data_IF_377804916455
#
_entry.id   IF_377804916455
#
_cell.length_a   1.000
_cell.length_b   1.000
_cell.length_c   1.000
_cell.angle_alpha   90.00
_cell.angle_beta   90.00
_cell.angle_gamma   90.00
#
_symmetry.space_group_name_H-M   'P 1'
#
loop_
_entity.id
_entity.type
_entity.pdbx_description
1 polymer ?
#
# COMPACT_ATOMS: atom_id res chain seq x y z
N UNK A 1 -5.61 4.49 4.95
CA UNK A 1 -4.71 3.66 4.81
C UNK A 1 -4.67 2.67 5.09
N UNK A 2 -4.26 1.21 4.98
CA UNK A 2 -4.45 0.08 5.76
C UNK A 2 -3.11 -0.09 6.34
N UNK A 3 -3.23 -0.89 7.29
CA UNK A 3 -1.98 -1.10 8.54
C UNK A 3 -1.44 -2.60 8.28
N UNK A 4 -0.69 -2.54 7.55
CA UNK A 4 0.33 -4.00 7.37
C UNK A 4 0.92 -4.27 8.50
N UNK A 5 0.79 -3.76 9.55
CA UNK A 5 1.97 -3.53 10.49
C UNK A 5 2.02 -4.76 11.53
N UNK A 6 0.36 -5.21 11.61
CA UNK A 6 0.10 -5.90 12.27
C UNK A 6 -0.51 -7.37 11.63
N UNK A 7 -0.23 -7.43 10.04
CA UNK A 7 -0.34 -8.35 9.12
C UNK A 7 1.02 -9.34 9.23
N UNK A 8 1.25 -10.33 9.20
CA UNK A 8 2.25 -11.45 8.76
C UNK A 8 1.36 -12.53 7.84
N UNK A 9 1.96 -13.70 7.22
CA UNK A 9 1.97 -14.52 6.39
C UNK A 9 1.50 -15.46 7.17
N UNK A 10 1.71 -15.70 8.69
CA UNK A 10 1.05 -16.89 9.63
C UNK A 10 -0.31 -16.70 9.81
N UNK A 11 -0.37 -15.33 10.08
CA UNK A 11 -1.40 -15.39 10.63
C UNK A 11 -2.53 -15.47 9.80
N UNK A 12 -2.35 -15.04 8.19
CA UNK A 12 -3.38 -15.27 7.41
C UNK A 12 -3.95 -17.07 6.79
N UNK A 13 -2.08 -17.84 7.01
CA UNK A 13 -2.46 -19.22 6.96
C UNK A 13 -2.75 -19.70 8.56
N UNK A 14 -3.01 -19.50 9.70
CA UNK A 14 -3.92 -19.66 10.57
C UNK A 14 -5.26 -19.63 10.18
N UNK A 15 -5.50 -18.52 9.88
CA UNK A 15 -7.00 -18.01 9.73
C UNK A 15 -7.19 -19.11 8.59
N UNK A 16 -6.95 -19.54 7.32
CA UNK A 16 -6.81 -20.36 6.18
C UNK A 16 -6.87 -21.97 6.93
N UNK A 17 -6.49 -22.25 7.62
CA UNK A 17 -6.41 -23.32 8.34
C UNK A 17 -7.86 -23.78 9.33
N UNK A 18 -8.07 -22.66 9.84
CA UNK A 18 -9.10 -22.64 10.89
C UNK A 18 -10.73 -22.55 10.02
N UNK A 19 -10.76 -22.01 9.29
CA UNK A 19 -11.78 -21.79 8.28
C UNK A 19 -12.26 -22.83 7.29
N UNK A 20 -11.02 -23.11 6.94
CA UNK A 20 -10.88 -24.86 6.22
C UNK A 20 -11.45 -26.08 7.16
N UNK A 21 -11.00 -26.18 8.54
CA UNK A 21 -11.38 -27.08 9.18
C UNK A 21 -12.54 -27.29 9.73
N UNK A 22 -13.40 -25.85 9.86
CA UNK A 22 -14.42 -25.41 10.57
C UNK A 22 -15.38 -25.85 9.94
N UNK A 23 -16.60 -26.64 10.40
CA UNK A 23 -18.22 -27.05 9.66
C UNK A 23 -18.77 -25.59 9.98
N UNK A 24 -18.50 -25.09 11.00
CA UNK A 24 -18.77 -23.68 11.81
C UNK A 24 -18.81 -22.25 11.00
N UNK A 25 -18.95 -21.32 10.73
CA UNK A 25 -18.40 -20.18 9.94
C UNK A 25 -19.08 -18.60 10.68
N UNK A 26 -19.51 -18.73 11.78
CA UNK A 26 -19.83 -17.79 12.73
C UNK A 26 -18.72 -16.88 13.05
N UNK A 27 -18.80 -15.65 12.56
CA UNK A 27 -17.41 -14.60 13.38
C UNK A 27 -17.05 -14.70 14.79
N UNK A 28 -17.81 -14.79 15.71
CA UNK A 28 -17.44 -15.22 16.75
C UNK A 28 -16.78 -16.48 17.39
N UNK A 29 -16.87 -17.71 16.65
CA UNK A 29 -16.41 -18.93 16.66
C UNK A 29 -15.12 -18.86 15.82
N UNK A 30 -15.01 -18.33 14.58
CA UNK A 30 -13.94 -18.32 13.94
C UNK A 30 -12.64 -17.32 14.79
N UNK A 31 -13.28 -16.40 14.95
CA UNK A 31 -12.34 -15.04 15.95
C UNK A 31 -11.67 -16.15 17.16
N UNK A 32 -12.45 -16.96 18.36
CA UNK A 32 -12.38 -16.95 19.42
C UNK A 32 -11.24 -18.53 18.71
N UNK A 33 -11.51 -19.29 17.76
CA UNK A 33 -10.61 -20.57 17.35
C UNK A 33 -9.06 -19.51 16.78
N UNK A 34 -9.32 -18.63 15.97
CA UNK A 34 -8.27 -17.81 15.67
C UNK A 34 -7.31 -16.89 16.62
N UNK A 35 -7.92 -16.40 17.64
CA UNK A 35 -7.21 -16.04 18.72
C UNK A 35 -6.49 -17.05 19.91
N UNK A 36 -6.63 -18.04 19.68
CA UNK A 36 -5.59 -19.13 20.58
C UNK A 36 -4.83 -19.23 20.17
N UNK A 37 -4.23 -18.99 18.53
CA UNK A 37 -3.12 -19.49 17.47
C UNK A 37 -2.55 -18.06 17.52
N UNK A 38 -3.42 -16.96 16.72
CA UNK A 38 -2.52 -15.82 16.54
C UNK A 38 -3.48 -14.67 17.03
N UNK A 39 -2.20 -13.42 16.78
CA UNK A 39 -3.26 -12.04 17.19
C UNK A 39 -3.41 -11.36 16.12
N UNK A 40 -4.20 -10.30 16.02
CA UNK A 40 -4.66 -9.07 15.15
C UNK A 40 -6.08 -10.17 14.24
N UNK A 41 -6.89 -11.05 15.06
CA UNK A 41 -8.25 -11.48 14.15
C UNK A 41 -8.70 -10.23 13.19
N UNK A 42 -8.78 -9.11 13.72
CA UNK A 42 -9.79 -8.20 12.91
C UNK A 42 -8.88 -7.24 11.70
N UNK A 43 -7.82 -6.61 11.58
CA UNK A 43 -6.50 -6.75 11.08
C UNK A 43 -6.58 -7.82 9.81
N UNK A 44 -6.63 -9.18 10.25
CA UNK A 44 -6.31 -10.43 9.28
C UNK A 44 -7.86 -10.04 8.58
N UNK A 45 -8.36 -10.14 9.19
CA UNK A 45 -10.47 -10.57 8.59
C UNK A 45 -10.04 -8.91 7.32
N UNK A 46 -9.96 -8.22 7.95
CA UNK A 46 -9.93 -6.66 7.41
C UNK A 46 -9.04 -6.72 5.68
N UNK A 47 -8.43 -7.17 5.73
CA UNK A 47 -6.61 -7.31 4.75
C UNK A 47 -7.66 -8.46 3.89
N UNK A 48 -8.13 -9.32 4.24
CA UNK A 48 -8.98 -10.38 3.54
C UNK A 48 -10.01 -10.17 2.64
N UNK A 49 -11.07 -9.41 3.14
CA UNK A 49 -12.31 -8.59 3.08
C UNK A 49 -11.92 -7.93 1.83
N UNK A 50 -10.88 -6.85 1.68
CA UNK A 50 -10.15 -5.79 1.35
C UNK A 50 -9.74 -6.41 -0.18
N UNK A 51 -9.14 -7.80 0.26
CA UNK A 51 -8.72 -8.78 -1.10
C UNK A 51 -9.64 -9.74 -1.79
N UNK A 52 -10.93 -9.63 -1.24
CA UNK A 52 -12.12 -9.91 -1.96
C UNK A 52 -12.11 -11.75 -1.71
N UNK A 53 -12.05 -12.25 -0.53
CA UNK A 53 -11.64 -13.08 -0.49
C UNK A 53 -12.44 -14.04 0.19
N UNK A 54 -12.86 -13.06 1.80
CA UNK A 54 -14.05 -13.05 2.51
C UNK A 54 -15.21 -12.04 2.52
N UNK A 55 -16.43 -12.14 2.93
CA UNK A 55 -17.08 -11.49 3.60
C UNK A 55 -18.12 -11.72 4.78
N UNK A 56 -18.10 -10.79 5.41
CA UNK A 56 -19.24 -11.21 6.22
C UNK A 56 -20.07 -10.22 6.41
N UNK A 57 -21.53 -10.69 6.80
CA UNK A 57 -22.94 -10.37 6.57
C UNK A 57 -23.37 -11.20 8.06
N UNK A 58 -24.20 -10.39 8.44
CA UNK A 58 -25.16 -10.68 9.29
C UNK A 58 -24.45 -11.99 10.77
N UNK A 59 -23.50 -11.32 11.08
CA UNK A 59 -21.90 -12.20 11.91
C UNK A 59 -21.79 -13.84 11.48
N UNK A 60 -22.25 -14.24 10.12
CA UNK A 60 -21.55 -14.98 9.30
C UNK A 60 -19.90 -14.76 8.20
N UNK A 61 -18.96 -15.21 8.69
CA UNK A 61 -18.06 -15.70 7.37
C UNK A 61 -18.43 -16.53 5.93
N UNK A 62 -18.82 -15.52 4.91
CA UNK A 62 -19.20 -16.09 3.48
C UNK A 62 -17.62 -15.88 2.98
N UNK A 63 -17.03 -17.26 2.05
CA UNK A 63 -15.41 -17.68 1.62
C UNK A 63 -16.52 -17.28 0.08
N UNK A 64 -15.44 -16.45 -0.33
CA UNK A 64 -15.64 -16.09 -2.05
C UNK A 64 -15.07 -17.38 -2.88
N UNK A 65 -15.40 -17.98 -3.99
CA UNK A 65 -15.30 -18.81 -4.78
C UNK A 65 -13.68 -18.91 -5.40
N UNK A 66 -12.90 -17.72 -5.44
CA UNK A 66 -11.48 -17.60 -5.47
C UNK A 66 -10.51 -18.60 -4.20
N UNK A 67 -11.31 -17.93 -3.06
CA UNK A 67 -10.69 -18.21 -1.51
C UNK A 67 -11.20 -19.65 -1.49
N UNK A 68 -12.35 -20.12 -1.51
CA UNK A 68 -12.58 -21.50 -1.55
C UNK A 68 -12.04 -22.64 -1.89
N UNK A 69 -11.38 -22.65 -3.56
CA UNK A 69 -10.95 -23.00 -4.81
C UNK A 69 -9.10 -23.12 -4.26
N UNK A 70 -9.01 -21.90 -3.49
CA UNK A 70 -7.62 -22.29 -2.86
C UNK A 70 -7.42 -23.01 -1.18
N UNK A 71 -8.35 -22.84 -0.49
CA UNK A 71 -8.19 -23.76 0.55
C UNK A 71 -8.38 -25.14 -0.23
N UNK A 72 -9.27 -25.49 -0.88
CA UNK A 72 -9.37 -26.81 -1.27
C UNK A 72 -7.62 -27.41 -1.90
N UNK A 73 -6.88 -26.72 -2.68
CA UNK A 73 -5.78 -27.20 -2.96
C UNK A 73 -4.77 -26.90 -1.96
N UNK A 74 -5.07 -25.78 -0.92
CA UNK A 74 -4.35 -26.04 0.15
C UNK A 74 -4.25 -27.19 0.99
N UNK A 75 -5.37 -27.94 1.39
CA UNK A 75 -5.47 -29.23 2.38
C UNK A 75 -4.47 -29.90 1.37
N UNK A 76 -4.13 -30.06 0.26
CA UNK A 76 -3.59 -31.37 -0.83
C UNK A 76 -2.55 -31.00 -0.85
N UNK A 77 -1.95 -29.96 -0.69
CA UNK A 77 -0.74 -29.12 -1.17
C UNK A 77 0.52 -29.97 -0.01
N UNK A 78 1.97 -30.59 -0.87
CA UNK A 78 2.89 -31.20 -0.45
C UNK A 78 3.57 -29.13 0.51
N UNK A 79 3.49 -28.46 -0.21
CA UNK A 79 4.07 -27.37 0.58
C UNK A 79 3.29 -26.20 0.34
N UNK A 80 2.05 -26.00 1.69
CA UNK A 80 0.85 -25.31 2.05
C UNK A 80 1.99 -23.77 2.00
N UNK A 81 2.51 -23.61 2.63
CA UNK A 81 3.18 -22.15 3.16
C UNK A 81 3.63 -21.66 1.24
N UNK A 82 4.15 -22.11 0.78
CA UNK A 82 4.87 -21.38 -0.28
C UNK A 82 3.37 -21.51 -1.35
N UNK A 83 2.06 -22.13 -1.78
CA UNK A 83 1.14 -21.80 -2.35
C UNK A 83 0.31 -20.68 -1.67
N UNK A 84 0.27 -20.80 -0.19
CA UNK A 84 -0.10 -19.47 0.66
C UNK A 84 0.44 -18.48 -0.19
N UNK A 85 1.35 -17.79 0.07
CA UNK A 85 2.37 -16.78 -0.35
C UNK A 85 2.26 -16.74 -1.69
N UNK A 86 2.48 -17.78 -2.79
CA UNK A 86 1.77 -17.07 -4.25
C UNK A 86 0.69 -16.57 -4.49
N UNK A 87 -0.41 -17.27 -3.28
CA UNK A 87 -1.93 -16.64 -3.74
C UNK A 87 -2.19 -15.57 -3.08
N UNK A 88 -2.39 -15.52 -1.77
CA UNK A 88 -1.77 -14.29 -1.08
C UNK A 88 -1.15 -12.97 -1.78
N UNK A 89 0.19 -12.74 -2.47
CA UNK A 89 0.35 -12.05 -3.42
C UNK A 89 0.32 -11.93 -4.58
N UNK A 90 -0.78 -12.97 -5.24
CA UNK A 90 -1.32 -12.89 -6.82
C UNK A 90 -2.50 -12.34 -6.36
N UNK A 91 -3.14 -12.16 -5.11
CA UNK A 91 -4.44 -11.23 -4.85
C UNK A 91 -3.74 -9.97 -4.71
N UNK A 92 -2.82 -9.87 -3.86
CA UNK A 92 -2.32 -8.14 -3.46
C UNK A 92 -1.88 -7.59 -4.70
N UNK A 93 -1.43 -8.22 -5.46
CA UNK A 93 -1.05 -7.43 -7.06
C UNK A 93 -1.64 -7.59 -7.95
N UNK A 94 -3.05 -7.58 -7.93
CA UNK A 94 -4.21 -7.32 -8.70
C UNK A 94 -4.46 -5.55 -8.41
N UNK A 95 -4.75 -5.28 -9.43
CA UNK A 95 -5.08 -3.76 -9.26
C UNK A 95 -6.82 -3.48 -8.86
N UNK A 96 -7.55 -4.37 -8.78
CA UNK A 96 -9.14 -4.29 -8.35
C UNK A 96 -8.62 -4.28 -6.58
N UNK A 97 -7.91 -4.29 -6.32
CA UNK A 97 -7.90 -4.38 -4.42
C UNK A 97 -7.70 -2.79 -4.25
N UNK A 98 -8.04 -2.50 -3.15
CA UNK A 98 -8.01 -0.99 -2.50
C UNK A 98 -6.48 -0.22 -1.49
N UNK A 99 -5.40 -2.00 -2.05
CA UNK A 99 -3.96 -1.45 -1.91
C UNK A 99 -3.35 -1.35 -3.07
N UNK A 100 -4.06 -1.22 -4.59
CA UNK A 100 -3.28 -0.58 -5.98
C UNK A 100 -2.56 0.39 -5.48
N UNK A 101 -3.27 1.89 -5.62
CA UNK A 101 -2.51 3.19 -4.91
C UNK A 101 -1.56 3.19 -4.24
N UNK A 102 -1.53 2.34 -3.29
CA UNK A 102 -0.36 2.58 -2.20
C UNK A 102 0.79 1.53 -2.76
N UNK A 103 0.60 0.17 -3.19
CA UNK A 103 1.76 -0.70 -3.74
C UNK A 103 1.92 0.28 -4.93
N UNK A 104 1.58 1.08 -5.51
CA UNK A 104 2.11 1.45 -7.10
C UNK A 104 2.94 2.73 -6.83
N UNK A 105 2.60 3.46 -5.45
CA UNK A 105 3.74 4.73 -4.77
C UNK A 105 4.78 3.74 -4.38
N UNK A 106 4.40 2.60 -3.71
CA UNK A 106 5.99 1.81 -3.11
C UNK A 106 7.17 1.05 -3.94
N UNK A 107 6.23 0.43 -5.53
CA UNK A 107 7.06 -0.07 -6.40
C UNK A 107 7.51 1.06 -7.17
N UNK A 108 7.29 2.78 -7.08
CA UNK A 108 7.73 3.48 -7.86
C UNK A 108 9.01 3.65 -7.70
N UNK A 109 9.17 3.24 -6.91
CA UNK A 109 11.03 4.05 -5.90
C UNK A 109 11.96 2.24 -6.45
N UNK A 110 11.50 1.84 -6.75
CA UNK A 110 11.98 0.76 -7.44
C UNK A 110 12.58 0.92 -8.61
N UNK A 111 14.16 0.54 -9.26
CA UNK A 111 14.88 0.89 -10.52
C UNK A 111 15.32 -0.40 -10.95
N UNK A 112 15.39 -0.41 -12.55
CA UNK A 112 16.23 -1.92 -13.08
C UNK A 112 17.59 -1.74 -12.94
N UNK A 113 18.42 -2.47 -12.21
CA UNK A 113 19.94 -2.15 -12.24
C UNK A 113 20.57 -3.36 -12.09
N UNK A 114 21.82 -3.69 -12.87
CA UNK A 114 22.10 -5.03 -12.87
C UNK A 114 21.35 -5.89 -13.09
N UNK A 115 20.25 -5.95 -13.49
CA UNK A 115 19.49 -6.95 -13.93
C UNK A 115 18.06 -7.39 -12.88
N UNK A 116 18.45 -6.29 -11.64
CA UNK A 116 17.26 -6.46 -10.38
C UNK A 116 16.64 -5.65 -10.53
N UNK A 117 15.70 -5.41 -10.14
CA UNK A 117 15.07 -4.12 -9.00
C UNK A 117 15.33 -3.89 -8.29
N UNK A 118 15.84 -2.32 -7.26
CA UNK A 118 16.33 -2.07 -6.39
C UNK A 118 15.88 -0.48 -6.02
N UNK A 119 15.50 -1.10 -4.39
CA UNK A 119 14.99 0.57 -3.97
C UNK A 119 16.13 1.08 -2.57
N UNK A 120 16.82 1.46 -2.92
CA UNK A 120 17.37 2.05 -1.45
C UNK A 120 16.66 3.35 -0.99
N UNK A 121 15.91 2.86 0.62
CA UNK A 121 15.02 4.00 0.66
C UNK A 121 15.89 5.00 1.94
N UNK A 122 14.90 6.24 2.04
CA UNK A 122 15.97 7.14 2.96
C UNK A 122 14.97 6.57 4.51
N UNK A 123 15.56 7.17 5.49
CA UNK A 123 14.90 7.11 6.96
C UNK A 123 13.28 7.44 6.92
N UNK A 124 12.76 8.48 6.09
CA UNK A 124 11.38 8.73 6.15
C UNK A 124 10.74 7.55 5.49
N UNK A 125 10.81 7.40 4.25
CA UNK A 125 10.66 5.78 3.54
C UNK A 125 10.52 4.94 4.10
N UNK A 126 11.54 3.89 4.90
CA UNK A 126 11.97 3.36 5.65
C UNK A 126 10.49 3.24 6.71
N UNK A 127 10.25 4.06 7.16
CA UNK A 127 8.96 3.95 8.37
C UNK A 127 7.94 4.10 7.70
N UNK A 128 7.69 4.84 6.80
CA UNK A 128 6.70 4.83 5.90
C UNK A 128 5.82 3.59 5.54
N UNK A 129 6.97 2.72 4.79
CA UNK A 129 6.74 1.44 4.26
C UNK A 129 6.85 0.41 4.68
N UNK A 130 7.23 0.71 6.26
CA UNK A 130 7.68 -0.75 6.97
C UNK A 130 6.77 -1.79 7.29
N UNK A 131 5.32 -1.94 7.30
CA UNK A 131 4.52 -3.02 7.47
C UNK A 131 4.59 -2.93 5.85
N UNK A 132 4.40 -3.18 5.15
CA UNK A 132 3.97 -3.45 3.65
C UNK A 132 5.06 -3.91 3.14
N UNK A 133 6.21 -3.61 3.29
CA UNK A 133 7.96 -4.29 3.03
C UNK A 133 7.96 -5.11 4.09
N UNK A 134 8.22 -5.05 5.14
CA UNK A 134 8.18 -6.59 6.60
C UNK A 134 7.02 -7.54 5.72
N UNK A 135 5.80 -7.40 5.50
CA UNK A 135 4.76 -8.77 4.64
C UNK A 135 5.34 -8.69 3.48
N UNK A 136 5.98 -7.53 2.13
CA UNK A 136 6.04 -8.59 0.91
C UNK A 136 7.71 -9.18 1.25
N UNK A 137 8.13 -8.87 2.10
CA UNK A 137 9.74 -9.43 2.85
C UNK A 137 8.87 -11.24 3.09
N UNK A 138 8.12 -11.05 3.95
CA UNK A 138 7.57 -12.63 4.69
C UNK A 138 6.97 -13.70 3.45
N UNK A 139 5.95 -12.65 2.58
CA UNK A 139 5.84 -13.55 0.89
C UNK A 139 7.17 -13.93 0.25
N UNK A 140 8.52 -13.27 0.57
CA UNK A 140 9.87 -13.42 -0.23
C UNK A 140 9.38 -13.01 -1.71
N UNK A 141 8.70 -11.85 -1.58
CA UNK A 141 8.76 -10.99 -2.83
C UNK A 141 9.52 -9.97 -3.17
N UNK A 142 10.40 -9.98 -2.09
CA UNK A 142 11.56 -8.92 -1.89
C UNK A 142 12.12 -9.20 -0.76
N UNK A 143 13.79 -9.16 -0.69
CA UNK A 143 14.73 -9.13 0.09
C UNK A 143 15.60 -8.14 0.25
N UNK A 144 15.98 -7.94 2.06
CA UNK A 144 17.20 -6.96 1.82
C UNK A 144 18.54 -7.39 1.54
N UNK A 145 19.12 -6.39 0.73
CA UNK A 145 21.05 -7.03 0.38
C UNK A 145 21.30 -7.58 1.14
N UNK A 146 22.95 -8.11 1.26
CA UNK A 146 23.88 -8.57 1.84
C UNK A 146 24.45 -7.09 2.57
N UNK A 147 24.17 -5.67 2.25
CA UNK A 147 24.72 -4.65 2.54
C UNK A 147 23.91 -3.76 3.69
N UNK A 148 22.63 -4.40 3.99
CA UNK A 148 21.93 -3.74 4.46
C UNK A 148 21.07 -2.80 4.17
N UNK A 149 21.06 -2.39 3.02
CA UNK A 149 20.95 -0.91 2.34
C UNK A 149 19.56 -0.46 1.61
N UNK A 150 19.82 -2.10 0.87
CA UNK A 150 18.93 -1.91 -0.47
C UNK A 150 17.89 -2.93 -0.14
N UNK A 151 16.49 -3.13 -1.07
CA UNK A 151 15.57 -3.82 -1.31
C UNK A 151 15.79 -4.36 -2.56
N UNK A 152 15.91 -5.38 -2.62
CA UNK A 152 15.70 -5.93 -3.85
C UNK A 152 14.99 -7.23 -4.06
N UNK A 153 13.85 -7.01 -4.92
CA UNK A 153 12.57 -7.54 -6.16
C UNK A 153 13.73 -9.35 -6.19
N UNK A 154 13.00 -10.08 -5.51
CA UNK A 154 13.57 -11.93 -5.86
C UNK A 154 13.03 -11.95 -7.32
N UNK A 155 14.11 -12.85 -7.97
CA UNK A 155 14.61 -12.56 -9.31
C UNK A 155 12.56 -13.83 -10.07
N UNK A 156 12.30 -14.61 -9.40
CA UNK A 156 10.72 -15.00 -10.04
C UNK A 156 9.73 -14.19 -9.91
N UNK A 157 9.94 -13.04 -9.48
CA UNK A 157 8.86 -12.18 -9.22
C UNK A 157 9.53 -11.01 -10.25
N UNK A 158 10.48 -10.84 -10.89
CA UNK A 158 11.21 -9.82 -11.68
C UNK A 158 9.82 -9.31 -13.02
N UNK A 159 9.23 -10.33 -13.57
CA UNK A 159 8.76 -10.59 -14.45
C UNK A 159 7.12 -9.92 -14.08
N UNK A 160 6.63 -9.88 -13.00
CA UNK A 160 5.14 -9.38 -12.18
C UNK A 160 5.59 -8.29 -11.79
N UNK A 161 7.13 -7.54 -11.17
CA UNK A 161 7.50 -6.53 -10.59
C UNK A 161 7.24 -5.57 -12.44
N UNK A 162 7.88 -5.85 -13.17
CA UNK A 162 7.77 -5.22 -14.20
C UNK A 162 6.84 -4.94 -15.05
N UNK A 163 5.87 -5.62 -14.88
CA UNK A 163 4.53 -5.27 -15.24
C UNK A 163 3.61 -4.30 -14.54
N UNK A 164 4.00 -4.60 -13.05
CA UNK A 164 3.82 -3.28 -12.11
C UNK A 164 4.19 -1.81 -12.64
N UNK A 165 5.38 -1.68 -12.86
CA UNK A 165 6.28 -0.83 -12.82
C UNK A 165 5.76 -0.29 -14.14
N UNK A 166 6.07 -0.54 -15.28
CA UNK A 166 5.61 -0.52 -16.65
C UNK A 166 4.26 0.06 -16.85
N UNK A 167 3.28 -0.70 -16.40
CA UNK A 167 1.65 0.07 -16.21
C UNK A 167 1.39 1.43 -15.67
N UNK A 168 2.34 1.87 -14.53
CA UNK A 168 2.63 3.18 -13.98
C UNK A 168 3.12 4.05 -14.31
N UNK A 169 3.50 4.17 -16.15
CA UNK A 169 4.16 5.21 -16.33
C UNK A 169 3.39 6.22 -16.57
N UNK A 170 3.28 7.04 -15.80
CA UNK A 170 2.32 8.11 -15.98
C UNK A 170 2.74 8.45 -17.15
N UNK A 171 0.99 8.97 -17.86
CA UNK A 171 1.20 9.63 -19.81
C UNK A 171 2.01 10.96 -19.29
N UNK A 172 2.53 11.50 -20.48
CA UNK A 172 3.23 12.83 -20.15
C UNK A 172 1.86 13.88 -20.43
N UNK A 173 0.63 13.49 -20.51
CA UNK A 173 -0.68 14.61 -21.06
C UNK A 173 -1.31 14.37 -19.28
N UNK A 174 -0.88 12.76 -18.42
CA UNK A 174 -1.36 13.11 -16.86
C UNK A 174 -0.41 13.37 -15.82
N UNK A 175 0.67 14.00 -16.78
CA UNK A 175 1.90 14.45 -15.77
C UNK A 175 1.65 15.51 -16.45
N UNK A 176 1.34 16.57 -17.00
CA UNK A 176 0.88 18.05 -17.42
C UNK A 176 -0.19 18.08 -16.55
N UNK A 177 -1.18 17.68 -16.84
CA UNK A 177 -1.99 17.63 -15.69
C UNK A 177 -2.13 17.53 -14.38
N UNK A 178 -1.17 16.88 -13.39
CA UNK A 178 -0.43 16.91 -12.00
C UNK A 178 0.47 18.10 -11.86
N UNK A 179 1.48 18.79 -13.04
CA UNK A 179 1.61 19.59 -12.96
C UNK A 179 0.58 21.04 -12.86
N UNK A 180 0.05 20.65 -13.94
CA UNK A 180 -1.16 21.87 -13.52
C UNK A 180 -1.97 22.49 -12.31
N UNK A 181 -2.23 21.29 -12.01
CA UNK A 181 -2.96 20.77 -10.41
C UNK A 181 -2.15 21.38 -9.28
N UNK A 182 -1.11 20.82 -9.23
CA UNK A 182 0.03 21.96 -8.01
C UNK A 182 0.12 23.70 -8.34
N UNK A 183 0.23 23.73 -9.49
CA UNK A 183 0.74 25.38 -9.71
C UNK A 183 -1.12 25.77 -9.61
N UNK A 184 -2.19 24.98 -9.73
CA UNK A 184 -3.31 26.22 -9.31
C UNK A 184 -3.27 25.71 -7.60
N UNK A 185 -3.05 24.99 -7.13
CA UNK A 185 -2.83 24.99 -5.33
C UNK A 185 -2.35 25.45 -5.05
N UNK A 186 -0.65 25.71 -5.43
CA UNK A 186 0.46 26.62 -5.07
C UNK A 186 -0.26 28.41 -5.07
N UNK A 187 -0.88 28.74 -6.15
CA UNK A 187 -1.26 29.65 -6.08
C UNK A 187 -2.36 29.69 -5.44
N UNK A 188 -3.49 29.29 -5.38
CA UNK A 188 -4.41 29.20 -4.65
C UNK A 188 -4.02 29.70 -2.80
N UNK A 189 -3.07 29.01 -2.46
CA UNK A 189 -2.26 29.34 -1.10
C UNK A 189 -1.48 30.14 -1.33
N UNK A 190 -0.86 31.01 -2.11
CA UNK A 190 -0.18 32.03 -2.26
C UNK A 190 -1.35 33.14 -2.06
N UNK A 191 -2.18 33.40 -2.54
CA UNK A 191 -3.43 34.40 -2.74
C UNK A 191 -3.60 34.50 -1.17
N UNK A 192 -4.50 33.01 -0.82
CA UNK A 192 -4.76 32.76 1.05
C UNK A 192 -3.66 33.48 1.90
N UNK A 193 -2.50 33.39 1.09
CA UNK A 193 -1.08 34.18 2.34
C UNK A 193 -1.81 35.36 2.62
N UNK A 194 -1.27 35.50 1.34
CA UNK A 194 -1.81 37.36 0.74
C UNK A 194 -3.00 38.05 1.55
N UNK A 195 -4.27 37.51 1.37
CA UNK A 195 -4.71 37.77 2.01
C UNK A 195 -5.17 37.85 3.21
N UNK A 196 -4.14 36.87 3.90
CA UNK A 196 -4.50 36.95 5.54
C UNK A 196 -3.19 37.90 5.83
N UNK A 197 -2.17 38.10 5.21
CA UNK A 197 -1.86 39.50 5.37
C UNK A 197 -1.87 40.70 6.03
N UNK A 198 -2.85 41.11 4.80
CA UNK A 198 -3.40 42.00 4.27
C UNK A 198 -4.79 42.32 5.27
N UNK A 199 -5.33 41.25 5.92
CA UNK A 199 -6.22 41.40 6.58
C UNK A 199 -5.64 41.98 8.30
N UNK A 200 -4.14 40.99 8.38
CA UNK A 200 -3.79 40.70 9.91
C UNK A 200 -3.36 42.29 9.75
N UNK A 201 -2.66 43.15 9.11
CA UNK A 201 -2.04 44.44 9.10
C UNK A 201 -2.99 45.62 8.83
N UNK A 202 -4.33 45.51 8.75
CA UNK A 202 -5.39 46.22 8.40
C UNK A 202 -5.58 47.72 9.03
N UNK A 203 -4.90 47.56 10.43
CA UNK A 203 -4.55 48.52 11.06
C UNK A 203 -3.30 49.66 11.17
N UNK A 204 -2.84 49.18 9.96
CA UNK A 204 -1.35 49.47 9.33
C UNK A 204 -1.04 50.06 7.59
N UNK A 205 -1.81 50.88 7.43
CA UNK A 205 -2.36 51.44 5.63
C UNK A 205 -1.26 50.97 5.24
N UNK A 206 -0.08 51.97 5.59
CA UNK A 206 1.61 52.05 4.95
C UNK A 206 2.56 50.55 4.52
N UNK A 207 1.86 49.77 5.64
CA UNK A 207 2.28 48.13 5.56
C UNK A 207 2.02 47.36 4.11
N UNK A 208 0.15 47.55 4.37
CA UNK A 208 -0.30 47.14 3.69
C UNK A 208 -0.48 47.62 2.20
N UNK A 209 0.04 48.53 1.82
CA UNK A 209 0.67 49.24 0.49
C UNK A 209 1.99 48.19 -0.25
N UNK A 210 2.71 47.86 0.94
CA UNK A 210 3.86 47.45 0.52
C UNK A 210 3.77 45.85 0.60
N UNK A 211 2.56 44.85 0.90
CA UNK A 211 2.40 43.72 0.39
C UNK A 211 2.35 43.28 -1.31
N UNK A 212 3.27 42.45 -1.70
CA UNK A 212 3.47 42.66 -2.58
C UNK A 212 3.68 41.04 -3.25
N UNK A 213 3.26 40.50 -4.49
CA UNK A 213 2.63 39.10 -4.90
C UNK A 213 4.43 38.85 -5.83
N UNK A 214 5.14 38.83 -5.13
CA UNK A 214 6.77 38.48 -5.97
C UNK A 214 6.50 37.72 -6.88
N UNK A 215 6.18 36.62 -7.10
CA UNK A 215 6.23 35.08 -7.78
C UNK A 215 5.29 35.87 -8.83
N UNK A 216 4.62 37.04 -9.06
CA UNK A 216 3.88 37.23 -10.44
C UNK A 216 5.17 38.47 -11.15
N UNK A 217 5.66 38.99 -10.51
CA UNK A 217 6.77 39.64 -11.22
C UNK A 217 8.22 38.82 -11.11
N UNK A 218 9.01 38.19 -10.55
CA UNK A 218 9.66 37.14 -10.62
C UNK A 218 9.49 35.90 -10.37
N UNK A 219 9.19 34.91 -11.59
CA UNK A 219 9.11 33.46 -11.49
C UNK A 219 10.28 32.50 -10.81
N UNK A 220 12.01 33.58 -10.66
CA UNK A 220 12.80 32.70 -10.36
C UNK A 220 12.85 32.92 -9.05
N UNK A 221 11.79 33.82 -8.24
CA UNK A 221 12.00 33.91 -6.85
C UNK A 221 10.77 33.44 -5.72
N UNK A 222 10.22 32.46 -6.37
CA UNK A 222 9.02 31.17 -6.20
C UNK A 222 9.45 30.04 -5.94
#
# INVERSE_FOLDING_TARGET
MFQFEKLSVNQILMFSEIVRDSSLLQKEFIEKSYLRHALNFEDTIEFLQELDLVEISEDRLTLKPKYRKFLERFKEAQKPVEIAKKFILNSLINKKTPFAEYLDKFFSHFHLKDKHYEFAPSVSERLEYSGLRNFLIDLEFLYLDSSETKYVIAEEHSFACNELIQQNQISPAEFLKIQHMKGEIGRAAELKIIEYERERLLQFPDMVEKIEHTALKNVAAG
#
